data_IF_062774462649
#
_entry.id   IF_062774462649
#
_cell.length_a   1.000
_cell.length_b   1.000
_cell.length_c   1.000
_cell.angle_alpha   90.00
_cell.angle_beta   90.00
_cell.angle_gamma   90.00
#
_symmetry.space_group_name_H-M   'P 1'
#
loop_
_entity.id
_entity.type
_entity.pdbx_description
1 polymer ?
#
# COMPACT_ATOMS: atom_id res chain seq x y z
N UNK A 1 -17.78 9.75 -1.42
CA UNK A 1 -17.38 9.69 -0.04
C UNK A 1 -15.90 9.53 -0.02
N UNK A 2 -15.07 8.36 -0.40
CA UNK A 2 -13.36 8.44 -0.04
C UNK A 2 -13.44 9.34 -0.40
N UNK A 3 -13.26 9.88 -1.84
CA UNK A 3 -11.98 11.38 -2.17
C UNK A 3 -12.40 12.35 -1.13
N UNK A 4 -13.59 12.54 -1.12
CA UNK A 4 -14.00 13.80 0.46
C UNK A 4 -13.36 13.80 1.45
N UNK A 5 -12.93 12.22 1.99
CA UNK A 5 -12.49 12.07 3.63
C UNK A 5 -11.11 12.22 3.43
N UNK A 6 -10.45 11.85 2.16
CA UNK A 6 -8.89 12.10 1.67
C UNK A 6 -8.73 13.77 2.12
N UNK A 7 -9.61 14.05 0.92
CA UNK A 7 -9.51 16.21 1.36
C UNK A 7 -9.29 16.72 2.35
N UNK A 8 -10.66 15.74 3.30
CA UNK A 8 -10.94 16.20 4.55
C UNK A 8 -9.42 15.75 5.73
N UNK A 9 -8.67 15.09 5.18
CA UNK A 9 -7.57 14.67 6.34
C UNK A 9 -6.05 14.79 5.57
N UNK A 10 -6.23 15.18 4.74
CA UNK A 10 -4.65 15.50 4.32
C UNK A 10 -4.48 16.69 3.38
N UNK A 11 -3.81 17.16 4.77
CA UNK A 11 -3.63 18.95 3.84
C UNK A 11 -2.28 18.86 3.11
N UNK A 12 -2.64 19.02 1.76
CA UNK A 12 -1.25 18.54 0.97
C UNK A 12 -0.10 20.09 1.14
N UNK A 13 -0.42 20.79 1.60
CA UNK A 13 0.62 21.98 2.11
C UNK A 13 1.61 21.51 3.18
N UNK A 14 1.02 20.64 3.73
CA UNK A 14 2.15 19.98 4.95
C UNK A 14 2.85 18.42 4.27
N UNK A 15 2.93 18.28 3.33
CA UNK A 15 2.97 17.13 2.36
C UNK A 15 3.83 17.52 1.32
N UNK A 16 4.95 17.48 1.11
CA UNK A 16 5.98 17.67 0.21
C UNK A 16 6.25 16.50 -0.14
N UNK A 17 6.27 15.17 0.29
CA UNK A 17 7.11 14.25 -0.54
C UNK A 17 5.70 13.43 -0.47
N UNK A 18 5.48 12.21 -0.85
CA UNK A 18 4.28 11.02 -1.16
C UNK A 18 4.53 9.91 0.67
N UNK A 19 5.81 10.34 1.08
CA UNK A 19 6.30 9.70 2.00
C UNK A 19 5.81 10.05 3.18
N UNK A 20 5.79 11.05 3.52
CA UNK A 20 4.65 12.03 4.58
C UNK A 20 3.03 11.36 4.85
N UNK A 21 2.37 11.36 3.30
CA UNK A 21 1.42 10.89 3.29
C UNK A 21 1.21 9.44 3.73
N UNK A 22 1.64 8.43 3.44
CA UNK A 22 2.36 7.12 3.56
C UNK A 22 2.58 6.86 5.05
N UNK A 23 3.66 7.89 5.84
CA UNK A 23 3.62 7.71 7.20
C UNK A 23 2.29 8.04 7.81
N UNK A 24 1.59 9.12 7.35
CA UNK A 24 0.43 9.97 8.06
C UNK A 24 -0.91 8.73 8.30
N UNK A 25 -1.10 8.19 7.23
CA UNK A 25 -1.59 7.10 6.82
C UNK A 25 -1.84 5.83 7.38
N UNK A 26 -0.27 5.55 7.89
CA UNK A 26 0.57 4.20 8.30
C UNK A 26 0.49 3.52 7.47
N UNK A 27 1.14 3.42 6.44
CA UNK A 27 1.61 2.58 5.26
C UNK A 27 3.02 2.48 5.35
N UNK A 28 3.52 3.34 6.08
CA UNK A 28 5.35 3.22 6.30
C UNK A 28 5.54 2.06 6.73
N UNK A 29 6.36 1.17 6.19
CA UNK A 29 6.73 0.16 7.07
C UNK A 29 7.96 0.03 8.35
N UNK A 30 8.57 1.30 8.04
CA UNK A 30 9.02 1.81 9.45
C UNK A 30 8.64 1.55 10.66
N UNK A 31 7.53 2.88 10.77
CA UNK A 31 6.27 2.88 11.57
C UNK A 31 6.14 1.36 12.93
N UNK A 32 6.40 1.31 13.97
CA UNK A 32 6.36 0.48 14.82
C UNK A 32 5.18 1.01 15.78
N UNK A 33 3.92 0.55 16.24
CA UNK A 33 3.26 1.18 17.34
C UNK A 33 3.21 -0.17 18.25
N UNK A 34 3.40 0.55 19.74
CA UNK A 34 3.27 -0.50 20.62
C UNK A 34 2.45 -0.30 21.64
N UNK A 35 1.79 -1.29 22.43
CA UNK A 35 0.71 -1.33 23.22
C UNK A 35 0.57 -0.40 24.20
N UNK A 36 -0.30 0.49 24.12
CA UNK A 36 -0.31 1.37 25.59
C UNK A 36 0.39 3.16 25.18
N UNK A 37 1.02 3.08 24.27
CA UNK A 37 1.41 4.20 23.20
C UNK A 37 0.26 5.00 22.64
N UNK A 38 0.81 5.99 22.67
CA UNK A 38 -0.01 7.06 21.30
C UNK A 38 0.17 6.46 19.85
N UNK A 39 -0.72 6.37 19.28
CA UNK A 39 -0.84 5.71 17.88
C UNK A 39 0.19 6.86 17.03
N UNK A 40 1.32 6.28 16.01
CA UNK A 40 1.84 7.17 15.22
C UNK A 40 1.25 7.54 13.64
N UNK A 41 0.13 7.76 13.80
CA UNK A 41 -0.39 7.43 12.92
C UNK A 41 -1.87 7.78 12.69
N UNK A 42 -2.84 9.17 11.42
CA UNK A 42 -4.03 8.92 12.28
C UNK A 42 -4.87 7.65 11.48
N UNK A 43 -5.55 7.44 12.55
CA UNK A 43 -6.21 6.11 12.96
C UNK A 43 -7.17 6.54 11.49
N UNK A 44 -8.35 7.45 11.69
CA UNK A 44 -9.39 7.47 10.44
C UNK A 44 -9.12 7.75 9.10
N UNK A 45 -7.50 8.46 8.71
CA UNK A 45 -6.92 7.87 7.83
C UNK A 45 -6.83 7.10 7.02
N UNK A 46 -5.80 6.01 8.05
CA UNK A 46 -5.86 5.27 7.92
C UNK A 46 -7.30 3.80 7.22
N UNK A 47 -8.04 4.00 8.07
CA UNK A 47 -9.44 3.49 7.86
C UNK A 47 -10.04 3.57 7.00
N UNK A 48 -10.14 5.22 6.21
CA UNK A 48 -10.67 5.92 4.76
C UNK A 48 -9.71 4.90 3.81
N UNK A 49 -8.03 4.64 3.78
CA UNK A 49 -7.25 3.98 2.66
C UNK A 49 -7.63 2.54 2.90
N UNK A 50 -7.98 1.54 4.31
CA UNK A 50 -8.26 0.17 4.23
C UNK A 50 -9.91 0.13 3.36
N UNK A 51 -10.58 1.38 3.13
CA UNK A 51 -12.31 1.18 2.74
C UNK A 51 -11.77 0.94 0.97
N UNK A 52 -10.68 2.20 0.80
CA UNK A 52 -10.37 2.06 -0.68
C UNK A 52 -10.04 1.63 -1.01
N UNK A 53 -9.01 0.35 -0.29
CA UNK A 53 -8.62 -1.21 -0.66
C UNK A 53 -9.32 -2.31 -0.75
N UNK A 54 -10.50 -2.19 -0.38
CA UNK A 54 -11.29 -2.97 -0.58
C UNK A 54 -12.49 -2.69 -1.69
N UNK A 55 -12.62 -1.19 -1.92
CA UNK A 55 -13.18 -0.92 -3.14
C UNK A 55 -12.14 -1.46 -4.12
N UNK A 56 -11.04 -1.19 -4.34
CA UNK A 56 -10.24 -1.86 -5.32
C UNK A 56 -10.59 -3.34 -5.54
N UNK A 57 -10.49 -4.06 -4.48
CA UNK A 57 -10.48 -5.78 -4.68
C UNK A 57 -12.16 -5.71 -5.30
N UNK A 58 -12.93 -5.34 -4.92
CA UNK A 58 -14.23 -5.52 -5.32
C UNK A 58 -14.81 -5.11 -6.82
N UNK A 59 -14.00 -4.20 -7.55
CA UNK A 59 -13.90 -3.61 -8.63
C UNK A 59 -12.58 -4.49 -9.88
N UNK A 60 -11.85 -5.26 -9.16
CA UNK A 60 -10.85 -5.33 -9.80
C UNK A 60 -11.18 -6.56 -11.18
N UNK A 61 -12.36 -6.93 -11.51
CA UNK A 61 -12.88 -7.22 -12.46
C UNK A 61 -13.67 -6.56 -13.66
N UNK A 62 -13.70 -5.30 -13.37
CA UNK A 62 -14.08 -3.92 -13.57
C UNK A 62 -13.28 -3.39 -14.67
N UNK A 63 -13.66 -3.18 -15.99
CA UNK A 63 -13.19 -2.64 -17.09
C UNK A 63 -12.19 -1.28 -16.41
N UNK A 64 -13.57 -0.62 -15.94
CA UNK A 64 -13.39 0.95 -15.80
C UNK A 64 -12.25 0.99 -13.92
N UNK A 65 -11.69 -0.12 -13.43
CA UNK A 65 -11.44 -1.15 -12.45
C UNK A 65 -9.48 -0.35 -12.34
N UNK A 66 -9.54 0.18 -12.72
CA UNK A 66 -7.76 0.73 -12.72
C UNK A 66 -6.98 0.57 -11.71
N UNK A 67 -6.92 0.33 -10.31
CA UNK A 67 -6.86 0.21 -9.25
C UNK A 67 -6.69 -1.20 -9.04
N UNK A 68 -7.92 -1.70 -9.08
CA UNK A 68 -8.38 -3.30 -9.10
C UNK A 68 -7.50 -4.46 -9.92
N UNK A 69 -7.26 -3.67 -11.51
CA UNK A 69 -6.23 -4.23 -12.16
C UNK A 69 -5.18 -4.43 -11.58
N UNK A 70 -4.03 -3.15 -11.39
CA UNK A 70 -3.14 -3.16 -10.58
C UNK A 70 -2.79 -3.91 -9.25
N UNK A 71 -3.76 -3.62 -8.62
CA UNK A 71 -3.95 -5.08 -7.20
C UNK A 71 -4.06 -6.56 -7.66
N UNK A 72 -4.72 -6.86 -8.83
CA UNK A 72 -4.25 -8.19 -9.27
C UNK A 72 -3.22 -8.35 -10.01
N UNK A 73 -2.55 -7.58 -10.80
CA UNK A 73 -1.38 -7.88 -11.40
C UNK A 73 -0.46 -7.49 -10.00
N UNK A 74 -0.66 -6.75 -8.85
CA UNK A 74 0.40 -6.81 -7.61
C UNK A 74 0.30 -8.44 -7.11
N UNK A 75 -0.79 -8.80 -7.09
CA UNK A 75 -1.01 -10.24 -6.50
C UNK A 75 -0.56 -10.99 -7.26
N UNK A 76 -0.19 -11.30 -8.43
CA UNK A 76 0.23 -12.55 -9.25
C UNK A 76 1.40 -12.55 -9.24
N UNK A 77 2.52 -11.01 -8.94
CA UNK A 77 3.80 -11.11 -8.68
C UNK A 77 4.19 -11.53 -7.44
N UNK A 78 3.01 -10.99 -6.03
CA UNK A 78 3.51 -11.38 -4.77
C UNK A 78 3.50 -13.22 -4.64
N UNK A 79 2.61 -13.63 -5.26
CA UNK A 79 2.30 -15.10 -5.76
C UNK A 79 3.56 -15.95 -6.14
N UNK A 80 4.23 -15.55 -7.42
CA UNK A 80 5.21 -15.82 -7.85
C UNK A 80 6.58 -16.14 -7.41
N UNK A 81 6.69 -14.25 -6.05
CA UNK A 81 7.91 -14.35 -5.30
C UNK A 81 7.64 -15.26 -4.06
N UNK A 82 6.03 -15.74 -4.11
CA UNK A 82 5.95 -16.66 -2.72
C UNK A 82 6.56 -18.08 -3.04
N UNK A 83 6.15 -18.60 -4.31
CA UNK A 83 6.42 -20.02 -4.76
C UNK A 83 7.85 -19.72 -5.18
N UNK A 84 8.59 -19.08 -5.29
CA UNK A 84 10.35 -19.00 -5.71
C UNK A 84 10.90 -18.79 -4.23
N UNK A 85 10.16 -18.95 -2.84
CA UNK A 85 10.62 -18.78 -1.55
C UNK A 85 10.98 -17.64 -1.37
N UNK A 86 11.16 -16.16 -1.86
CA UNK A 86 11.82 -15.14 -1.52
C UNK A 86 11.31 -14.43 0.03
N UNK A 87 9.55 -14.98 0.71
CA UNK A 87 9.48 -14.91 1.85
C UNK A 87 10.06 -15.77 3.04
N UNK A 88 10.53 -16.56 2.44
CA UNK A 88 11.00 -17.71 3.85
C UNK A 88 11.58 -17.33 4.74
N UNK A 89 12.36 -16.33 4.61
CA UNK A 89 12.87 -15.23 5.99
C UNK A 89 11.72 -14.97 7.16
N UNK A 90 10.37 -14.29 6.42
CA UNK A 90 9.05 -13.76 7.09
C UNK A 90 8.70 -14.20 7.49
N UNK A 91 8.63 -16.15 6.81
CA UNK A 91 7.78 -16.92 6.99
C UNK A 91 8.80 -17.56 8.50
N UNK A 92 9.73 -17.64 8.64
CA UNK A 92 10.68 -18.36 10.08
C UNK A 92 10.47 -17.04 11.13
N UNK A 93 10.16 -16.18 10.76
CA UNK A 93 9.85 -15.01 11.76
C UNK A 93 8.57 -15.08 12.54
N UNK A 94 7.62 -15.37 11.21
CA UNK A 94 6.60 -15.32 11.94
C UNK A 94 6.15 -16.49 13.30
N UNK A 95 7.00 -18.07 12.67
CA UNK A 95 7.14 -18.96 13.43
C UNK A 95 7.62 -19.09 14.74
N UNK A 96 8.91 -18.17 14.70
CA UNK A 96 9.27 -17.93 16.03
C UNK A 96 8.95 -16.74 16.95
N UNK A 97 8.41 -15.81 16.51
CA UNK A 97 8.05 -14.39 17.46
C UNK A 97 6.38 -14.58 17.76
N UNK A 98 5.45 -15.20 16.96
CA UNK A 98 4.20 -15.66 17.22
C UNK A 98 4.01 -16.98 17.77
N UNK A 99 3.20 -16.91 18.91
CA UNK A 99 2.70 -18.72 18.85
C UNK A 99 1.26 -18.99 18.24
N UNK A 100 1.33 -19.32 17.26
CA UNK A 100 0.42 -20.07 16.34
C UNK A 100 -0.20 -21.48 16.46
N UNK A 101 -1.16 -21.51 16.05
CA UNK A 101 -1.88 -23.27 16.83
C UNK A 101 -1.06 -24.06 15.95
N UNK A 102 -1.14 -25.42 15.82
CA UNK A 102 -0.02 -26.33 15.31
C UNK A 102 -1.38 -26.26 14.63
N UNK A 103 -2.68 -26.22 14.43
CA UNK A 103 -3.44 -26.85 13.16
C UNK A 103 -4.10 -26.04 12.42
N UNK A 104 -3.38 -25.01 12.46
CA UNK A 104 -4.10 -23.64 11.77
C UNK A 104 -3.24 -23.68 10.08
N UNK A 105 -4.48 -23.13 9.07
CA UNK A 105 -3.56 -23.42 7.78
C UNK A 105 -2.23 -22.19 8.12
N UNK A 106 -2.24 -21.15 8.29
CA UNK A 106 -1.50 -19.94 8.66
C UNK A 106 -0.09 -20.90 8.91
N UNK A 107 0.10 -21.63 10.05
CA UNK A 107 1.03 -22.55 10.20
C UNK A 107 1.57 -23.28 9.31
N UNK A 108 0.86 -24.15 8.06
CA UNK A 108 1.06 -25.03 7.51
C UNK A 108 1.96 -24.84 6.35
N UNK A 109 1.60 -23.03 5.77
CA UNK A 109 2.07 -22.04 4.75
C UNK A 109 3.62 -21.99 5.41
N UNK A 110 3.87 -21.53 6.52
CA UNK A 110 5.11 -20.89 7.30
C UNK A 110 6.35 -22.09 7.32
N UNK A 111 5.40 -23.08 7.89
CA UNK A 111 6.60 -24.26 7.83
C UNK A 111 7.07 -24.75 6.53
N UNK A 112 6.12 -24.42 5.32
CA UNK A 112 6.79 -24.33 3.96
C UNK A 112 7.55 -23.26 3.70
N UNK A 113 7.76 -22.41 4.36
CA UNK A 113 8.88 -21.39 3.91
C UNK A 113 7.58 -19.99 3.08
N UNK A 114 6.65 -20.09 3.04
CA UNK A 114 5.65 -19.63 2.56
C UNK A 114 5.04 -18.32 3.60
N UNK A 115 3.85 -17.29 2.74
CA UNK A 115 2.99 -16.63 3.37
C UNK A 115 1.89 -16.95 2.89
N UNK A 116 0.75 -17.09 3.97
CA UNK A 116 -0.67 -17.85 4.19
C UNK A 116 -1.09 -16.81 2.58
N UNK A 117 -2.42 -17.33 1.67
CA UNK A 117 -2.55 -16.39 0.91
C UNK A 117 -3.37 -15.00 1.47
N UNK A 118 -4.15 -14.96 2.30
CA UNK A 118 -4.16 -13.65 2.71
C UNK A 118 -3.09 -12.91 3.26
N UNK A 119 -1.99 -13.08 3.68
CA UNK A 119 -0.84 -12.31 3.79
C UNK A 119 -0.29 -11.86 2.13
N UNK A 120 -0.22 -12.13 1.42
CA UNK A 120 -0.28 -12.53 -0.20
C UNK A 120 -0.98 -11.18 -0.64
N UNK A 121 -2.58 -11.62 -0.14
CA UNK A 121 -3.57 -10.33 -0.79
C UNK A 121 -3.25 -9.38 0.07
N UNK A 122 -3.12 -8.99 1.16
CA UNK A 122 -3.02 -8.01 2.27
C UNK A 122 -1.47 -7.28 1.63
N UNK A 123 -0.82 -8.04 1.20
CA UNK A 123 0.34 -6.95 0.50
C UNK A 123 0.09 -6.25 -0.51
N UNK A 124 -0.55 -7.43 -1.63
CA UNK A 124 -0.84 -6.86 -2.84
C UNK A 124 -1.73 -4.99 -2.87
N UNK A 125 -2.81 -5.32 -1.70
CA UNK A 125 -3.67 -4.60 -1.48
C UNK A 125 -3.13 -3.42 -1.34
N UNK A 126 -2.30 -3.66 0.11
CA UNK A 126 -1.46 -2.04 0.24
C UNK A 126 -0.37 -1.66 -0.40
N UNK A 127 0.36 -2.56 -1.38
CA UNK A 127 0.79 -1.95 -2.59
C UNK A 127 -0.29 -1.01 -3.36
N UNK A 128 -1.05 -1.37 -3.67
CA UNK A 128 -2.23 -0.86 -4.31
C UNK A 128 -2.69 0.62 -3.71
N UNK A 129 -3.39 0.69 -3.02
CA UNK A 129 -3.39 1.79 -1.81
C UNK A 129 -2.43 2.66 -1.85
N UNK A 130 -0.88 2.46 -1.16
CA UNK A 130 -0.21 2.96 -1.74
C UNK A 130 0.32 3.86 -3.19
N UNK A 131 0.26 3.36 -3.96
CA UNK A 131 0.03 3.55 -5.67
C UNK A 131 -1.11 4.75 -5.62
N UNK A 132 -2.51 4.25 -5.21
CA UNK A 132 -3.56 5.25 -5.12
C UNK A 132 -2.92 6.50 -4.57
N UNK A 133 -2.29 6.66 -3.23
CA UNK A 133 -1.74 7.69 -2.87
C UNK A 133 -0.82 8.22 -3.05
N UNK A 134 -0.21 7.75 -3.87
CA UNK A 134 0.54 8.67 -4.34
C UNK A 134 0.29 9.31 -5.83
N UNK A 135 -0.61 8.76 -6.07
CA UNK A 135 -1.45 9.91 -7.40
C UNK A 135 -1.89 10.93 -6.92
N UNK A 136 -3.05 10.57 -5.43
CA UNK A 136 -3.55 11.29 -4.97
C UNK A 136 -2.59 12.46 -4.53
N UNK A 137 -1.51 12.49 -3.86
CA UNK A 137 -0.37 13.75 -4.10
C UNK A 137 0.07 14.00 -5.17
N UNK A 138 0.32 13.25 -6.22
CA UNK A 138 0.49 14.03 -7.43
C UNK A 138 -0.43 15.28 -7.73
N UNK A 139 -1.53 14.40 -7.90
CA UNK A 139 -2.98 15.07 -8.44
C UNK A 139 -3.06 16.43 -7.48
N UNK A 140 -3.09 16.18 -6.01
CA UNK A 140 -3.42 17.35 -5.23
C UNK A 140 -2.65 17.93 -5.09
N UNK A 141 -0.97 18.03 -5.53
CA UNK A 141 0.21 18.84 -5.60
C UNK A 141 0.13 19.45 -6.94
N UNK A 142 -0.16 19.41 -7.74
CA UNK A 142 -0.19 20.06 -9.08
C UNK A 142 -1.23 20.80 -8.76
N UNK A 143 -2.41 20.39 -8.39
CA UNK A 143 -3.71 21.38 -8.66
C UNK A 143 -3.49 22.46 -7.48
N UNK A 144 -2.36 22.46 -6.50
CA UNK A 144 -2.44 23.59 -5.11
C UNK A 144 -1.43 24.41 -5.71
N UNK A 145 -0.57 23.94 -6.76
CA UNK A 145 1.02 24.76 -6.87
C UNK A 145 1.28 24.92 -8.23
N UNK A 146 0.26 24.50 -9.08
CA UNK A 146 0.68 24.48 -10.90
C UNK A 146 2.24 24.20 -10.91
N UNK A 147 3.04 22.97 -10.02
CA UNK A 147 4.15 22.31 -10.81
C UNK A 147 4.18 20.81 -10.03
N UNK A 148 4.48 19.99 -11.22
CA UNK A 148 5.44 18.37 -10.82
C UNK A 148 5.65 18.76 -9.30
N UNK A 149 5.13 17.37 -8.50
CA UNK A 149 6.07 17.14 -7.30
C UNK A 149 7.24 16.54 -7.39
N UNK A 150 8.01 16.59 -6.13
CA UNK A 150 8.92 15.69 -5.58
C UNK A 150 8.59 14.26 -6.40
N UNK A 151 9.44 13.69 -7.32
CA UNK A 151 9.30 12.37 -7.84
C UNK A 151 9.63 11.39 -6.32
N UNK A 152 9.08 10.11 -6.05
CA UNK A 152 8.78 9.50 -4.85
C UNK A 152 10.71 8.60 -5.07
N UNK A 153 10.94 8.92 -3.84
CA UNK A 153 12.21 8.37 -3.26
C UNK A 153 12.50 6.89 -3.86
N UNK A 154 11.88 6.06 -3.81
CA UNK A 154 11.94 4.91 -4.22
C UNK A 154 12.12 4.68 -5.68
N UNK A 155 11.68 5.47 -6.50
CA UNK A 155 11.88 5.72 -7.63
C UNK A 155 13.19 6.53 -8.01
N UNK A 156 13.56 7.52 -7.46
CA UNK A 156 14.86 8.66 -7.81
C UNK A 156 16.54 7.63 -7.14
N UNK A 157 16.13 6.96 -5.87
CA UNK A 157 17.01 6.50 -5.14
C UNK A 157 17.15 5.41 -5.48
N UNK A 158 15.67 4.23 -5.16
CA UNK A 158 16.03 3.06 -5.05
C UNK A 158 15.86 2.29 -6.84
N UNK A 159 15.79 3.25 -8.10
CA UNK A 159 16.08 3.26 -9.11
C UNK A 159 14.81 1.69 -9.49
N UNK A 160 13.65 2.20 -8.73
CA UNK A 160 12.85 0.94 -9.36
C UNK A 160 12.08 1.48 -10.55
N UNK A 161 12.25 1.02 -11.58
CA UNK A 161 11.43 1.09 -12.73
C UNK A 161 9.88 1.13 -12.63
N UNK A 162 8.84 1.99 -13.37
CA UNK A 162 7.86 1.51 -13.65
C UNK A 162 7.16 2.77 -12.45
N UNK A 163 6.93 4.17 -13.40
CA UNK A 163 5.94 5.25 -12.91
C UNK A 163 4.93 5.04 -13.34
N UNK A 164 4.16 4.43 -12.70
CA UNK A 164 2.80 4.47 -12.85
C UNK A 164 1.93 6.00 -12.69
N UNK A 165 1.53 6.60 -14.32
CA UNK A 165 0.69 8.21 -14.25
C UNK A 165 -0.64 8.19 -13.82
N UNK A 166 -1.15 8.56 -12.75
CA UNK A 166 -2.78 9.10 -12.68
C UNK A 166 -3.75 8.49 -13.71
N UNK A 167 -4.39 7.83 -13.64
CA UNK A 167 -5.42 8.03 -14.69
C UNK A 167 -6.28 9.47 -14.18
N UNK A 168 -6.26 9.18 -16.01
CA UNK A 168 -7.27 10.58 -16.71
C UNK A 168 -6.58 11.80 -15.96
N UNK A 169 -5.37 11.91 -15.81
CA UNK A 169 -4.63 12.72 -15.57
C UNK A 169 -3.99 13.38 -16.79
N UNK A 170 -4.26 14.57 -17.19
CA UNK A 170 -3.17 14.85 -18.22
C UNK A 170 -1.89 15.16 -17.75
N UNK A 171 -0.94 14.54 -19.52
CA UNK A 171 0.32 15.00 -18.82
C UNK A 171 0.59 16.41 -18.67
N UNK A 172 1.27 17.06 -17.66
CA UNK A 172 1.55 18.42 -17.73
C UNK A 172 3.12 18.76 -18.89
N UNK A 173 2.40 19.81 -20.09
CA UNK A 173 3.47 19.63 -21.10
C UNK A 173 4.18 21.23 -20.56
#
# INVERSE_FOLDING_TARGET
MIAASLAAHIDISKCRTVGQIWRFAGYDPTLKWARGTKCPWNRHLKRVCWLAGESFVKTSGHEDGFYGRLYLARKRVEQEHNEAGQFAGQAREKLERFKIGSDTDARKWYEQGKLPPAQIHARAKRWAVKLFLAHYHHVAWVAATGTEPPKPYVITILGHDGFIVPPNFPEVQ
#
